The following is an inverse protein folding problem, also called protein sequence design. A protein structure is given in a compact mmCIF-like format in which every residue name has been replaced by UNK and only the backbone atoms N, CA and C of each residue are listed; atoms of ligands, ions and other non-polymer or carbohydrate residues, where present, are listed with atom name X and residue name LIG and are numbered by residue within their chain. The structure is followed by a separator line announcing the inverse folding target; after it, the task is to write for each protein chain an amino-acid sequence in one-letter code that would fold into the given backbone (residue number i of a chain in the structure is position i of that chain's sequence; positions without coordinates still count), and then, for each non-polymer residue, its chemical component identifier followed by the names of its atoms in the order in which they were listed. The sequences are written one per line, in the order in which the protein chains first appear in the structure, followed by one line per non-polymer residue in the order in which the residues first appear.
data_IF_250930530894
#
_entry.id   IF_250930530894
#
_cell.length_a   1.000
_cell.length_b   1.000
_cell.length_c   1.000
_cell.angle_alpha   90.00
_cell.angle_beta   90.00
_cell.angle_gamma   90.00
#
_symmetry.space_group_name_H-M   'P 1'
#
loop_
_entity.id
_entity.type
_entity.pdbx_description
1 polymer ?
#
# COMPACT_ATOMS: atom_id res chain seq x y z
N UNK A 1 19.35 5.26 -8.64
CA UNK A 1 19.32 5.41 -7.07
C UNK A 1 19.80 4.15 -6.66
N UNK A 2 20.11 3.55 -6.03
CA UNK A 2 20.37 2.20 -5.52
C UNK A 2 19.72 2.27 -4.20
N UNK A 3 18.76 1.42 -3.96
CA UNK A 3 17.55 0.81 -3.11
C UNK A 3 17.95 -0.02 -2.35
N UNK A 4 18.39 0.41 -0.88
CA UNK A 4 18.86 -0.22 0.44
C UNK A 4 17.36 -0.74 1.41
N UNK A 5 16.81 0.25 1.53
CA UNK A 5 15.42 -0.11 2.10
C UNK A 5 14.29 0.10 1.68
N UNK A 6 13.31 -1.02 1.74
CA UNK A 6 11.57 -1.10 1.57
C UNK A 6 10.68 -1.35 2.24
N UNK A 7 9.80 -0.71 2.71
CA UNK A 7 8.28 -0.41 3.47
C UNK A 7 7.81 -1.24 2.89
N UNK A 8 7.09 -2.06 3.47
CA UNK A 8 5.69 -3.03 2.68
C UNK A 8 4.76 -3.28 3.56
N UNK A 9 3.52 -1.81 3.17
CA UNK A 9 2.18 -2.05 3.61
C UNK A 9 1.68 -3.50 3.46
N UNK A 10 1.43 -4.37 4.83
CA UNK A 10 -0.18 -5.37 3.71
C UNK A 10 1.07 -6.43 3.91
N UNK A 11 2.11 -6.25 4.49
CA UNK A 11 3.11 -7.43 4.47
C UNK A 11 3.16 -8.84 4.75
N UNK A 12 2.10 -8.63 6.11
CA UNK A 12 1.57 -10.05 6.22
C UNK A 12 0.09 -10.67 5.44
N UNK A 13 -0.03 -9.75 4.57
CA UNK A 13 -1.36 -10.17 3.15
C UNK A 13 -0.52 -11.35 2.42
N UNK A 14 -1.34 -12.07 1.37
CA UNK A 14 -0.92 -12.59 0.54
C UNK A 14 0.10 -12.01 -0.66
N UNK A 15 0.29 -11.06 -1.37
CA UNK A 15 0.80 -10.26 -2.33
C UNK A 15 2.02 -9.43 -1.43
N UNK A 16 1.72 -9.27 -0.24
CA UNK A 16 2.59 -8.66 0.57
C UNK A 16 4.30 -9.95 1.21
N UNK A 17 3.37 -10.57 1.31
CA UNK A 17 4.39 -11.92 1.89
C UNK A 17 5.38 -12.27 0.71
N UNK A 18 4.72 -12.75 -0.40
CA UNK A 18 5.50 -13.20 -1.56
C UNK A 18 6.48 -12.15 -2.55
N UNK A 19 5.82 -10.40 -2.10
CA UNK A 19 7.20 -9.65 -2.64
C UNK A 19 8.46 -10.00 -1.15
N UNK A 20 8.04 -9.56 -0.65
CA UNK A 20 9.05 -9.90 0.84
C UNK A 20 9.55 -11.22 0.68
N UNK A 21 9.89 -12.20 -0.03
CA UNK A 21 10.01 -13.35 -0.28
C UNK A 21 11.14 -13.15 -1.60
N UNK A 22 10.57 -12.77 -2.44
CA UNK A 22 11.19 -12.16 -3.50
C UNK A 22 12.70 -11.06 -3.46
N UNK A 23 11.77 -10.30 -3.01
CA UNK A 23 12.90 -9.27 -1.99
C UNK A 23 14.57 -9.74 -1.53
N UNK A 24 13.89 -10.74 -0.60
CA UNK A 24 15.24 -11.49 0.34
C UNK A 24 16.31 -12.24 -0.68
N UNK A 25 15.38 -13.22 -2.12
CA UNK A 25 15.79 -14.51 -2.43
C UNK A 25 16.85 -13.34 -3.62
N UNK A 26 16.35 -12.52 -4.23
CA UNK A 26 17.10 -11.32 -5.16
C UNK A 26 17.56 -10.03 -4.73
N UNK A 27 17.74 -9.41 -3.69
CA UNK A 27 18.29 -8.55 -3.51
C UNK A 27 18.50 -8.74 -1.84
N UNK A 28 19.40 -9.31 -1.54
CA UNK A 28 20.80 -9.16 -0.74
C UNK A 28 20.99 -8.54 0.58
N UNK A 29 21.66 -7.08 -0.17
CA UNK A 29 21.60 -6.36 0.55
C UNK A 29 20.76 -5.18 1.30
N UNK A 30 19.39 -5.42 0.55
CA UNK A 30 17.73 -4.83 0.86
C UNK A 30 17.47 -5.16 2.25
N UNK A 31 17.28 -4.39 3.38
CA UNK A 31 16.57 -4.40 4.33
C UNK A 31 14.83 -3.88 4.18
N UNK A 32 14.45 -5.01 4.92
CA UNK A 32 12.57 -5.48 4.47
C UNK A 32 12.18 -4.93 5.98
N UNK A 33 10.89 -3.96 5.93
CA UNK A 33 10.52 -3.18 6.49
C UNK A 33 9.01 -3.54 6.75
N UNK A 34 7.99 -4.12 7.62
CA UNK A 34 7.05 -4.44 7.26
C UNK A 34 5.79 -4.04 8.42
N UNK A 35 4.59 -3.17 7.50
CA UNK A 35 3.95 -2.49 8.66
C UNK A 35 2.88 -3.30 9.22
N UNK A 36 2.95 -3.65 9.92
CA UNK A 36 1.71 -4.58 10.75
C UNK A 36 0.89 -3.88 11.83
N UNK A 37 -0.77 -3.99 12.18
CA UNK A 37 -1.54 -3.72 12.99
C UNK A 37 -0.97 -4.53 13.78
N UNK A 38 -1.18 -4.05 15.33
CA UNK A 38 -1.53 -4.61 16.57
C UNK A 38 -2.55 -5.96 16.24
N UNK A 39 -1.69 -7.47 16.26
CA UNK A 39 -2.83 -8.78 16.06
C UNK A 39 -3.07 -9.21 14.72
N UNK A 40 -2.22 -8.12 13.40
CA UNK A 40 -2.10 -8.81 12.61
C UNK A 40 -1.54 -10.46 12.55
N UNK A 41 -2.38 -11.09 11.97
CA UNK A 41 -2.21 -12.61 11.96
C UNK A 41 -0.41 -12.68 11.19
N UNK A 42 0.47 -13.48 11.52
CA UNK A 42 1.60 -13.21 10.42
C UNK A 42 2.55 -14.37 10.04
N UNK A 43 1.47 -15.32 10.00
CA UNK A 43 1.57 -16.74 9.21
C UNK A 43 2.03 -16.62 8.28
N UNK A 44 1.96 -15.59 7.02
CA UNK A 44 2.54 -15.61 5.71
C UNK A 44 3.60 -15.36 5.60
N UNK A 45 4.20 -14.40 7.00
CA UNK A 45 5.66 -14.32 7.15
C UNK A 45 6.43 -15.28 7.57
N UNK A 46 6.13 -15.88 8.86
CA UNK A 46 6.46 -16.73 9.72
C UNK A 46 7.60 -17.06 9.64
N UNK A 47 7.86 -18.06 8.64
CA UNK A 47 9.54 -17.91 7.50
C UNK A 47 9.99 -17.50 7.60
N UNK A 48 10.15 -16.28 7.73
CA UNK A 48 11.06 -15.08 6.78
C UNK A 48 11.31 -14.00 8.20
N UNK A 49 10.39 -14.11 9.83
CA UNK A 49 10.51 -13.32 10.73
C UNK A 49 12.30 -13.08 11.25
N UNK A 50 12.96 -13.71 10.98
CA UNK A 50 14.43 -12.97 11.14
C UNK A 50 15.30 -12.95 10.08
N UNK A 51 14.79 -12.20 8.83
CA UNK A 51 15.11 -11.44 7.37
C UNK A 51 14.11 -9.94 7.67
N UNK A 52 13.34 -9.81 7.96
CA UNK A 52 12.43 -8.97 8.44
C UNK A 52 12.05 -7.98 9.63
N UNK A 53 12.09 -6.61 9.21
CA UNK A 53 11.73 -6.15 10.65
C UNK A 53 10.13 -5.65 10.93
N UNK A 54 9.57 -6.55 11.79
CA UNK A 54 7.94 -6.10 11.65
C UNK A 54 7.83 -4.61 12.23
N UNK A 55 7.11 -3.71 12.15
CA UNK A 55 7.07 -2.03 12.44
C UNK A 55 5.47 -1.79 13.06
N UNK A 56 5.40 -1.88 14.11
CA UNK A 56 3.72 -2.00 14.53
C UNK A 56 2.89 -0.45 14.39
N UNK A 57 1.61 -0.12 13.88
CA UNK A 57 1.61 1.27 12.92
C UNK A 57 -0.04 0.55 12.50
N UNK A 58 -0.23 1.82 12.30
CA UNK A 58 -2.01 1.95 11.54
C UNK A 58 -1.76 2.95 10.43
N UNK A 59 -2.09 2.39 9.29
CA UNK A 59 -2.44 3.29 8.12
C UNK A 59 -3.45 4.61 9.05
N UNK A 60 -4.49 4.48 9.68
CA UNK A 60 -5.52 5.50 10.24
C UNK A 60 -4.75 6.14 11.47
N UNK A 61 -3.54 5.89 11.55
CA UNK A 61 -2.76 6.49 12.65
C UNK A 61 -1.58 7.44 11.96
N UNK A 62 -2.01 8.66 11.73
CA UNK A 62 -0.77 9.50 10.85
C UNK A 62 0.46 9.76 11.68
N UNK A 63 0.45 9.87 13.07
CA UNK A 63 1.53 10.04 13.93
C UNK A 63 2.26 8.71 13.92
N UNK A 64 2.37 7.66 13.80
CA UNK A 64 2.87 6.64 13.88
C UNK A 64 3.57 6.21 12.48
N UNK A 65 3.11 6.85 11.34
CA UNK A 65 2.78 6.66 9.98
C UNK A 65 4.59 7.55 9.86
N UNK A 66 4.31 8.74 10.31
CA UNK A 66 5.18 9.90 10.78
C UNK A 66 6.30 9.58 11.33
N UNK A 67 6.41 8.53 12.52
CA UNK A 67 7.65 8.22 12.88
C UNK A 67 8.46 7.04 12.63
N UNK A 68 7.33 6.40 12.02
CA UNK A 68 8.12 5.28 10.86
C UNK A 68 9.06 5.47 10.00
N UNK A 69 8.15 6.64 9.75
CA UNK A 69 8.90 6.90 7.83
C UNK A 69 9.98 7.73 8.31
N UNK A 70 10.13 8.67 9.12
CA UNK A 70 10.87 9.45 9.74
C UNK A 70 12.12 8.26 10.32
N UNK A 71 12.13 7.53 11.18
CA UNK A 71 13.01 6.79 11.60
C UNK A 71 13.40 6.01 11.06
N UNK A 72 12.93 5.28 10.06
CA UNK A 72 13.28 4.23 9.28
C UNK A 72 13.92 4.57 7.93
N UNK A 73 13.66 5.40 7.58
CA UNK A 73 13.77 5.90 5.91
C UNK A 73 13.24 5.50 4.96
N UNK A 74 13.02 4.46 4.44
CA UNK A 74 12.72 3.76 3.21
C UNK A 74 12.56 4.18 2.05
N UNK A 75 13.50 3.67 1.05
CA UNK A 75 13.99 4.19 -0.35
C UNK A 75 12.54 3.99 -1.05
N UNK A 76 12.12 2.95 -1.05
CA UNK A 76 10.94 2.16 -1.31
C UNK A 76 9.44 2.21 -0.83
N UNK A 77 8.48 2.48 -0.86
CA UNK A 77 7.42 2.21 0.03
C UNK A 77 6.31 1.25 -0.77
N UNK A 78 5.93 0.23 -0.91
CA UNK A 78 5.20 -0.73 -1.53
C UNK A 78 3.93 -0.58 -0.50
N UNK A 79 2.70 -0.12 -1.15
CA UNK A 79 1.76 0.27 -0.42
C UNK A 79 0.64 -1.14 -0.78
N UNK A 80 0.29 -2.06 -0.23
CA UNK A 80 -0.71 -3.40 -0.49
C UNK A 80 -1.63 -3.62 0.74
N UNK A 81 -1.64 -2.53 1.86
CA UNK A 81 -2.47 -2.66 2.60
C UNK A 81 -3.86 -2.37 2.11
N UNK A 82 -4.51 -3.06 1.92
CA UNK A 82 -5.96 -2.67 1.80
C UNK A 82 -7.06 -3.53 2.48
N UNK A 83 -8.33 -3.17 2.65
CA UNK A 83 -9.44 -4.25 2.57
C UNK A 83 -10.38 -4.29 1.44
N UNK A 84 -9.24 -6.00 1.21
CA UNK A 84 -9.83 -6.39 -0.38
C UNK A 84 -11.31 -7.12 -0.54
N UNK A 85 -11.34 -7.48 0.41
CA UNK A 85 -12.73 -8.26 0.36
C UNK A 85 -13.76 -7.79 0.03
N UNK A 86 -13.93 -8.08 -1.16
CA UNK A 86 -15.05 -7.35 -1.85
C UNK A 86 -16.93 -7.22 -1.06
N UNK A 87 -17.25 -8.53 -0.67
CA UNK A 87 -18.39 -8.54 -0.07
C UNK A 87 -18.64 -8.08 1.40
N UNK A 88 -17.49 -7.67 2.01
CA UNK A 88 -17.12 -6.81 2.93
C UNK A 88 -17.48 -5.54 2.89
N UNK A 89 -16.93 -5.45 1.94
CA UNK A 89 -17.10 -3.47 1.35
C UNK A 89 -18.70 -3.17 1.31
N UNK A 90 -19.33 -4.09 0.86
CA UNK A 90 -20.75 -3.88 1.19
C UNK A 90 -21.38 -4.12 2.23
N UNK A 91 -21.03 -4.81 3.07
CA UNK A 91 -22.02 -4.78 4.26
C UNK A 91 -21.32 -3.59 5.60
N UNK A 92 -19.92 -3.37 4.89
CA UNK A 92 -19.21 -2.27 5.77
C UNK A 92 -18.81 -1.24 5.02
N UNK A 93 -19.23 -0.10 4.15
CA UNK A 93 -18.48 0.33 3.46
C UNK A 93 -17.56 1.29 3.80
N UNK A 94 -17.67 2.32 5.15
CA UNK A 94 -17.42 3.13 5.52
C UNK A 94 -16.02 2.73 6.16
N UNK A 95 -16.01 1.03 6.76
CA UNK A 95 -14.58 0.39 7.76
C UNK A 95 -13.92 0.58 5.98
N UNK A 96 -14.53 0.23 5.23
CA UNK A 96 -13.40 -0.16 3.58
C UNK A 96 -13.12 1.25 3.00
N UNK A 97 -13.78 2.36 3.32
CA UNK A 97 -13.34 3.77 2.62
C UNK A 97 -12.25 4.19 3.82
N UNK A 98 -12.88 4.15 4.85
CA UNK A 98 -11.29 4.29 6.10
C UNK A 98 -10.12 4.16 5.97
N UNK A 99 -10.39 2.50 5.69
CA UNK A 99 -8.36 1.73 5.83
C UNK A 99 -8.31 1.93 4.06
N UNK A 100 -8.84 1.70 2.96
CA UNK A 100 -8.43 2.22 1.88
C UNK A 100 -8.00 3.58 1.58
N UNK A 101 -8.91 4.86 1.41
CA UNK A 101 -8.76 6.24 1.01
C UNK A 101 -7.99 7.12 2.36
N UNK A 102 -8.96 6.70 3.72
CA UNK A 102 -8.16 7.62 4.65
C UNK A 102 -6.80 7.13 4.76
N UNK A 103 -6.89 5.79 4.55
CA UNK A 103 -5.35 4.96 5.15
C UNK A 103 -3.99 5.20 4.55
N UNK A 104 -4.95 5.29 2.87
CA UNK A 104 -3.62 5.79 1.83
C UNK A 104 -3.36 7.20 1.99
N UNK A 105 -4.39 8.28 2.27
CA UNK A 105 -4.25 9.70 2.25
C UNK A 105 -3.16 10.10 3.34
N UNK A 106 -3.27 8.65 4.58
CA UNK A 106 -2.67 9.47 5.59
C UNK A 106 -0.63 9.13 5.39
N UNK A 107 -0.54 7.69 4.63
CA UNK A 107 0.34 7.40 4.03
C UNK A 107 1.31 8.70 3.29
N UNK A 108 0.60 9.23 2.13
CA UNK A 108 0.67 9.91 1.29
C UNK A 108 1.49 11.60 2.26
N UNK A 109 0.11 12.01 2.86
CA UNK A 109 0.31 13.28 4.39
C UNK A 109 1.85 12.96 4.38
N UNK A 110 2.11 11.42 5.32
CA UNK A 110 3.24 11.73 6.35
C UNK A 110 4.50 11.46 5.30
N UNK A 111 4.59 10.98 4.21
CA UNK A 111 5.71 11.01 3.22
C UNK A 111 5.95 12.66 2.76
N UNK A 112 4.61 13.61 2.42
CA UNK A 112 4.65 14.97 2.25
C UNK A 112 5.16 15.95 3.15
N UNK A 113 4.74 15.50 4.47
CA UNK A 113 5.52 16.24 5.66
C UNK A 113 6.94 16.08 5.44
N UNK A 114 7.59 14.52 5.57
CA UNK A 114 9.00 14.28 5.48
C UNK A 114 9.34 14.53 4.29
N UNK A 115 8.95 14.88 3.62
CA UNK A 115 9.94 15.87 1.75
C UNK A 115 10.28 17.24 2.42
N UNK A 116 8.79 17.83 3.36
CA UNK A 116 9.01 19.24 3.06
C UNK A 116 9.99 19.38 4.61
N UNK A 117 10.32 18.66 5.75
CA UNK A 117 11.21 18.70 6.46
C UNK A 117 13.04 18.11 6.37
N UNK A 118 12.93 17.39 5.57
CA UNK A 118 14.34 16.55 5.91
C UNK A 118 14.71 16.25 4.02
N UNK A 119 13.91 17.02 3.11
CA UNK A 119 14.26 17.12 1.99
C UNK A 119 14.66 15.25 1.28
N UNK A 120 13.44 14.51 2.03
CA UNK A 120 14.06 13.28 1.71
C UNK A 120 12.40 12.52 1.24
N UNK A 121 11.83 11.66 0.59
CA UNK A 121 10.64 11.18 0.08
C UNK A 121 10.82 9.81 -0.48
N UNK A 122 10.42 8.59 0.06
CA UNK A 122 10.72 7.39 -0.96
C UNK A 122 9.62 7.33 -2.09
N UNK A 123 10.01 6.53 -3.20
CA UNK A 123 9.32 6.68 -4.07
C UNK A 123 8.11 5.59 -3.51
N UNK A 124 6.83 6.02 -3.95
CA UNK A 124 5.90 4.95 -3.37
C UNK A 124 4.76 4.21 -4.68
N UNK A 125 5.03 2.89 -4.18
CA UNK A 125 4.48 1.80 -5.57
C UNK A 125 2.72 1.74 -4.77
N UNK A 126 1.61 2.75 -5.14
CA UNK A 126 0.66 2.26 -4.68
C UNK A 126 -0.47 1.08 -5.53
N UNK A 127 -0.53 0.06 -5.23
CA UNK A 127 -1.28 -1.08 -5.55
C UNK A 127 -2.97 -1.13 -5.81
N UNK A 128 -3.05 -0.26 -7.26
CA UNK A 128 -4.84 -0.39 -7.56
C UNK A 128 -4.84 -1.58 -8.11
N UNK A 129 -6.01 -1.71 -8.70
CA UNK A 129 -6.61 -3.11 -9.48
C UNK A 129 -7.56 -2.92 -10.87
N UNK A 130 -7.09 -3.80 -11.73
CA UNK A 130 -7.99 -3.46 -13.20
C UNK A 130 -9.32 -3.60 -12.92
N UNK A 131 -10.02 -3.63 -11.58
CA UNK A 131 -11.47 -3.76 -11.45
C UNK A 131 -12.31 -2.01 -11.29
N UNK A 132 -10.98 -1.09 -11.44
CA UNK A 132 -11.26 0.24 -11.42
C UNK A 132 -11.97 0.60 -12.68
N UNK A 133 -11.67 0.13 -14.04
CA UNK A 133 -11.80 -0.05 -15.52
C UNK A 133 -13.79 -0.29 -15.48
N UNK A 134 -14.25 -1.28 -14.48
CA UNK A 134 -15.35 -1.94 -14.11
C UNK A 134 -15.56 -3.37 -15.59
N UNK A 135 -17.17 -2.78 -16.11
CA UNK A 135 -17.25 -3.49 -17.40
C UNK A 135 -16.52 -2.71 -18.50
N UNK A 136 -15.80 -3.00 -19.41
CA UNK A 136 -15.00 -2.65 -19.85
C UNK A 136 -15.87 -2.82 -21.47
N UNK A 137 -15.86 -2.85 -22.30
CA UNK A 137 -17.12 -2.89 -24.03
C UNK A 137 -15.47 -3.56 -24.36
N UNK A 138 -15.77 -4.73 -26.05
CA UNK A 138 -15.16 -4.96 -26.53
C UNK A 138 -14.33 -3.83 -27.52
N UNK A 139 -14.50 -2.47 -28.16
CA UNK A 139 -14.31 -1.90 -28.20
C UNK A 139 -13.25 -0.96 -27.93
N UNK A 140 -13.25 -1.10 -26.59
CA UNK A 140 -12.33 -0.43 -25.53
C UNK A 140 -10.68 -1.71 -25.19
N UNK A 141 -11.01 -2.54 -25.72
CA UNK A 141 -9.99 -3.26 -25.30
C UNK A 141 -8.78 -3.68 -26.78
N UNK A 142 -7.29 -3.64 -25.97
CA UNK A 142 -6.94 -3.99 -25.15
C UNK A 142 -7.12 -2.62 -24.14
N UNK A 143 -7.51 -2.61 -22.81
CA UNK A 143 -7.57 -1.59 -21.77
C UNK A 143 -5.77 -1.05 -21.09
N UNK A 144 -6.03 0.22 -21.56
CA UNK A 144 -4.55 1.26 -21.30
C UNK A 144 -5.18 2.37 -20.13
N UNK A 145 -4.54 3.50 -19.63
CA UNK A 145 -4.15 4.20 -19.31
C UNK A 145 -5.63 5.00 -19.37
N UNK A 146 -5.98 5.42 -20.54
CA UNK A 146 -7.10 6.26 -21.51
C UNK A 146 -8.33 5.97 -21.08
N UNK A 147 -7.99 4.40 -21.01
CA UNK A 147 -9.35 3.53 -20.67
C UNK A 147 -10.90 4.09 -19.34
N UNK A 148 -11.73 4.78 -19.24
CA UNK A 148 -12.26 5.47 -18.88
C UNK A 148 -12.48 4.75 -17.26
N UNK A 149 -12.20 5.01 -16.29
CA UNK A 149 -12.53 4.94 -14.47
C UNK A 149 -14.46 4.17 -14.55
N UNK A 150 -14.94 2.87 -14.17
CA UNK A 150 -15.96 2.50 -14.08
C UNK A 150 -16.28 1.96 -12.91
N UNK A 151 -15.72 2.26 -11.40
CA UNK A 151 -16.25 1.08 -10.89
C UNK A 151 -17.19 0.59 -10.20
N UNK A 152 -17.42 -0.92 -10.23
CA UNK A 152 -18.71 -1.33 -9.89
C UNK A 152 -18.69 -1.83 -8.38
N UNK A 153 -18.15 -1.49 -7.60
CA UNK A 153 -18.38 -1.17 -5.94
C UNK A 153 -18.05 -0.39 -5.03
N UNK A 154 -18.16 -0.59 -3.93
CA UNK A 154 -17.56 0.57 -2.69
C UNK A 154 -15.81 0.25 -2.65
N UNK A 155 -15.43 -1.23 -2.78
CA UNK A 155 -14.33 -1.53 -2.60
C UNK A 155 -13.65 -0.61 -4.16
N UNK A 156 -13.89 -0.78 -5.23
CA UNK A 156 -12.85 -0.79 -6.35
C UNK A 156 -13.33 1.16 -6.44
N UNK A 157 -14.06 1.63 -5.84
CA UNK A 157 -14.72 3.03 -6.00
C UNK A 157 -13.51 3.82 -5.07
N UNK A 158 -12.82 3.13 -3.92
CA UNK A 158 -11.57 3.21 -2.83
C UNK A 158 -10.87 3.21 -3.38
N UNK A 159 -10.05 2.09 -4.30
CA UNK A 159 -9.13 2.38 -5.54
C UNK A 159 -9.05 3.27 -6.73
N UNK A 160 -10.19 3.69 -7.27
CA UNK A 160 -10.17 5.28 -7.57
C UNK A 160 -9.82 6.12 -6.81
N UNK A 161 -9.95 6.41 -6.11
CA UNK A 161 -9.38 7.65 -5.18
C UNK A 161 -8.33 7.15 -4.91
N UNK A 162 -7.37 6.25 -4.64
CA UNK A 162 -6.35 5.91 -4.00
C UNK A 162 -5.28 6.74 -5.65
N UNK A 163 -6.20 6.14 -7.11
CA UNK A 163 -5.34 6.86 -7.74
C UNK A 163 -5.67 8.35 -8.65
N UNK A 164 -6.61 8.90 -7.94
CA UNK A 164 -6.84 10.15 -7.97
C UNK A 164 -5.61 11.23 -6.65
N UNK A 165 -5.50 10.54 -5.66
CA UNK A 165 -4.72 11.12 -4.41
C UNK A 165 -3.20 11.03 -4.77
N UNK A 166 -2.89 10.75 -5.67
CA UNK A 166 -1.44 9.87 -6.14
C UNK A 166 -1.28 11.53 -7.04
N UNK A 167 -2.77 11.59 -8.38
CA UNK A 167 -1.88 12.52 -9.68
C UNK A 167 -2.20 13.75 -9.05
N UNK A 168 -2.83 14.02 -7.90
CA UNK A 168 -3.08 15.74 -7.09
C UNK A 168 -2.07 16.01 -6.22
N UNK A 169 -1.02 15.29 -5.60
CA UNK A 169 -0.15 15.15 -4.68
C UNK A 169 1.20 15.40 -5.18
#
# INVERSE_FOLDING_TARGET
MEIHKVLITGITGFVGSHLADYVIENFSKVQIFGLVRWRSPVNNVKHILNKITLLSGDLLDLPSLKSILSEYKPDVVFHLAAQSYVPFSFSSPIATLNTNVIGTCNLLEAVKDLKLTSIYAPTIHICSSSEVYGQVKEDELPIDEETPLRPASPFFETLFYDVYCVLTS
#
